data_IF_784442835029
#
_entry.id   IF_784442835029
#
_cell.length_a   1.000
_cell.length_b   1.000
_cell.length_c   1.000
_cell.angle_alpha   90.00
_cell.angle_beta   90.00
_cell.angle_gamma   90.00
#
_symmetry.space_group_name_H-M   'P 1'
#
loop_
_entity.id
_entity.type
_entity.pdbx_description
1 polymer ?
#
# COMPACT_ATOMS: atom_id res chain seq x y z
N UNK A 1 1.50 -2.70 12.49
CA UNK A 1 1.80 -1.59 12.81
C UNK A 1 0.25 -0.78 12.02
N UNK A 2 0.09 0.46 12.63
CA UNK A 2 -1.35 1.08 11.97
C UNK A 2 -1.02 2.87 11.44
N UNK A 3 -1.15 2.94 10.59
CA UNK A 3 -1.37 4.09 9.72
C UNK A 3 -2.61 4.76 9.33
N UNK A 4 -2.89 5.88 10.07
CA UNK A 4 -3.99 6.59 10.04
C UNK A 4 -3.73 8.26 9.46
N UNK A 5 -5.02 8.96 8.53
CA UNK A 5 -4.30 10.01 8.27
C UNK A 5 -6.36 10.52 7.88
N UNK A 6 -7.26 10.99 8.70
CA UNK A 6 -8.00 11.28 8.87
C UNK A 6 -9.07 10.00 8.54
N UNK A 7 -10.10 9.95 7.90
CA UNK A 7 -11.13 8.45 8.00
C UNK A 7 -10.54 7.35 6.90
N UNK A 8 -8.87 7.12 7.18
CA UNK A 8 -8.44 6.22 6.44
C UNK A 8 -7.41 5.83 7.18
N UNK A 9 -7.48 4.29 6.97
CA UNK A 9 -6.46 3.34 8.11
C UNK A 9 -5.84 2.50 7.58
N UNK A 10 -4.95 2.43 7.21
CA UNK A 10 -3.95 1.47 6.65
C UNK A 10 -3.40 0.21 8.02
N UNK A 11 -3.83 -0.79 8.15
CA UNK A 11 -3.44 -1.77 9.27
C UNK A 11 -3.02 -3.04 8.47
N UNK A 12 -1.51 -3.27 8.94
CA UNK A 12 -0.61 -4.01 8.92
C UNK A 12 -1.08 -5.35 8.79
N UNK A 13 -0.90 -6.04 7.58
CA UNK A 13 -1.81 -7.88 7.75
C UNK A 13 -1.28 -8.24 8.46
N UNK A 14 -2.20 -9.17 9.30
CA UNK A 14 -1.92 -10.24 10.36
C UNK A 14 -2.52 -11.19 10.31
N UNK A 15 -2.05 -12.34 10.85
CA UNK A 15 -3.04 -13.66 10.42
C UNK A 15 -4.10 -13.80 11.06
N UNK A 16 -4.58 -13.25 11.66
CA UNK A 16 -6.21 -12.78 11.59
C UNK A 16 -7.06 -12.50 10.40
N UNK A 17 -6.44 -11.61 9.54
CA UNK A 17 -6.75 -11.08 8.66
C UNK A 17 -6.78 -11.64 7.22
N UNK A 18 -5.79 -12.84 7.25
CA UNK A 18 -5.25 -13.68 5.94
C UNK A 18 -7.09 -14.40 5.31
N UNK A 19 -7.80 -15.11 5.99
CA UNK A 19 -8.51 -15.09 5.43
C UNK A 19 -9.89 -14.46 5.14
N UNK A 20 -9.71 -13.11 5.56
CA UNK A 20 -10.66 -12.13 4.67
C UNK A 20 -10.10 -11.75 3.75
N UNK A 21 -8.61 -11.99 3.23
CA UNK A 21 -7.74 -11.67 2.42
C UNK A 21 -8.22 -12.43 1.35
N UNK A 22 -8.13 -13.74 1.59
CA UNK A 22 -8.08 -15.05 1.14
C UNK A 22 -9.56 -15.30 0.08
N UNK A 23 -10.73 -14.97 0.72
CA UNK A 23 -12.05 -14.92 0.38
C UNK A 23 -12.10 -14.07 -0.61
N UNK A 24 -11.56 -12.88 -0.54
CA UNK A 24 -11.59 -12.21 -1.69
C UNK A 24 -10.80 -12.51 -3.01
N UNK A 25 -9.51 -12.61 -2.60
CA UNK A 25 -8.50 -13.01 -3.89
C UNK A 25 -9.45 -14.44 -4.57
N UNK A 26 -10.06 -14.98 -3.88
CA UNK A 26 -10.78 -15.93 -4.26
C UNK A 26 -12.18 -15.36 -5.61
N UNK A 27 -12.61 -14.34 -5.03
CA UNK A 27 -13.65 -13.98 -5.33
C UNK A 27 -13.56 -13.22 -6.64
N UNK A 28 -14.26 -13.98 -7.74
CA UNK A 28 -14.48 -13.23 -8.75
C UNK A 28 -14.38 -12.13 -9.53
N UNK A 29 -14.85 -10.94 -8.74
CA UNK A 29 -15.34 -9.46 -8.52
C UNK A 29 -13.63 -8.95 -8.69
N UNK A 30 -12.78 -9.59 -7.97
CA UNK A 30 -10.97 -9.25 -7.77
C UNK A 30 -10.11 -10.38 -8.29
N UNK A 31 -10.57 -11.62 -8.41
CA UNK A 31 -9.69 -13.15 -8.92
C UNK A 31 -9.27 -12.44 -10.61
N UNK A 32 -9.76 -12.15 -11.11
CA UNK A 32 -9.94 -11.76 -12.57
C UNK A 32 -9.29 -10.96 -12.94
N UNK A 33 -8.58 -9.86 -12.17
CA UNK A 33 -7.51 -8.43 -12.31
C UNK A 33 -6.38 -8.99 -11.78
N UNK A 34 -6.12 -10.44 -10.68
CA UNK A 34 -5.17 -10.76 -10.52
C UNK A 34 -4.46 -11.78 -11.46
N UNK A 35 -2.87 -11.77 -11.23
CA UNK A 35 -1.85 -12.45 -12.08
C UNK A 35 -1.92 -13.96 -11.41
N UNK A 36 -2.47 -13.88 -10.60
CA UNK A 36 -2.18 -15.59 -9.46
C UNK A 36 -3.95 -15.79 -9.86
N UNK A 37 -4.56 -16.77 -10.51
CA UNK A 37 -5.71 -16.73 -10.46
C UNK A 37 -6.44 -18.42 -10.84
N UNK A 38 -5.59 -19.29 -9.50
CA UNK A 38 -5.86 -20.25 -9.65
C UNK A 38 -6.59 -20.07 -8.38
N UNK A 39 -7.41 -21.47 -7.53
CA UNK A 39 -7.96 -21.56 -6.33
C UNK A 39 -7.37 -21.49 -5.05
N UNK A 40 -7.19 -20.28 -4.04
CA UNK A 40 -6.29 -20.01 -3.63
C UNK A 40 -6.81 -20.76 -1.59
N UNK A 41 -6.56 -21.88 -1.40
CA UNK A 41 -6.31 -23.26 -0.51
C UNK A 41 -5.89 -22.13 0.85
N UNK A 42 -6.60 -22.70 2.05
CA UNK A 42 -6.06 -21.70 3.49
C UNK A 42 -5.06 -22.29 4.04
N UNK A 43 -4.35 -23.27 3.70
CA UNK A 43 -3.00 -23.66 3.89
C UNK A 43 -1.44 -22.94 2.41
N UNK A 44 -2.70 -22.47 1.44
CA UNK A 44 -1.95 -22.29 0.27
C UNK A 44 -1.89 -20.37 1.24
N UNK A 45 -2.85 -20.17 1.66
CA UNK A 45 -2.55 -18.69 2.14
C UNK A 45 -1.57 -18.37 3.64
N UNK A 46 -1.73 -19.13 4.14
CA UNK A 46 -1.18 -19.17 5.35
C UNK A 46 0.40 -19.04 5.05
N UNK A 47 0.87 -20.00 3.77
CA UNK A 47 2.50 -20.27 3.19
C UNK A 47 2.27 -18.94 2.50
N UNK A 48 1.74 -18.21 1.90
CA UNK A 48 2.17 -17.06 1.49
C UNK A 48 2.37 -15.80 2.63
N UNK A 49 1.55 -16.28 3.45
CA UNK A 49 1.43 -15.09 4.15
C UNK A 49 2.96 -15.08 5.06
N UNK A 50 3.40 -16.99 5.55
CA UNK A 50 5.10 -16.28 6.35
C UNK A 50 5.45 -15.92 4.73
N UNK A 51 5.38 -15.99 3.93
CA UNK A 51 6.69 -15.70 3.05
C UNK A 51 6.53 -14.25 2.83
N UNK A 52 5.40 -13.71 3.20
CA UNK A 52 5.52 -11.53 2.98
C UNK A 52 5.12 -11.16 4.14
N UNK A 53 5.36 -12.02 5.51
CA UNK A 53 5.29 -11.05 6.81
C UNK A 53 6.69 -10.95 7.65
N UNK A 54 7.47 -10.17 6.43
CA UNK A 54 8.54 -9.65 6.69
C UNK A 54 8.77 -8.09 6.72
N UNK A 55 10.22 -8.01 6.78
CA UNK A 55 10.28 -6.50 6.87
C UNK A 55 10.48 -6.25 4.95
N UNK A 56 10.65 -6.74 4.22
CA UNK A 56 10.65 -6.13 2.81
C UNK A 56 9.08 -6.28 2.01
N UNK A 57 8.21 -6.87 2.86
CA UNK A 57 6.83 -6.73 2.06
C UNK A 57 5.83 -6.28 3.41
N UNK A 58 5.61 -4.91 3.06
CA UNK A 58 4.40 -4.29 3.44
C UNK A 58 3.15 -4.49 2.98
N UNK A 59 2.31 -5.39 3.47
CA UNK A 59 1.02 -5.57 3.20
C UNK A 59 -0.47 -4.61 4.30
N UNK A 60 -1.28 -4.11 3.93
CA UNK A 60 -1.97 -3.23 4.91
C UNK A 60 -3.48 -3.47 4.23
N UNK A 61 -4.21 -3.93 5.29
CA UNK A 61 -5.81 -3.68 4.95
C UNK A 61 -6.06 -2.45 5.32
N UNK A 62 -6.80 -1.74 4.01
CA UNK A 62 -7.56 -0.42 3.78
C UNK A 62 -8.30 -0.85 4.87
N UNK A 63 -9.07 0.48 5.45
CA UNK A 63 -9.97 0.78 6.42
C UNK A 63 -10.58 2.22 5.84
N UNK A 64 -11.72 2.37 5.58
CA UNK A 64 -12.71 3.60 5.42
C UNK A 64 -13.69 3.94 6.25
N UNK A 65 -13.58 4.69 7.09
CA UNK A 65 -14.89 5.05 8.02
C UNK A 65 -15.38 3.63 8.78
N UNK A 66 -14.20 3.05 9.29
CA UNK A 66 -14.25 2.01 10.11
C UNK A 66 -14.60 0.64 9.03
N UNK A 67 -14.49 0.68 8.30
CA UNK A 67 -14.84 -0.72 7.31
C UNK A 67 -13.99 -1.08 6.18
N UNK A 68 -13.31 -2.55 6.61
CA UNK A 68 -12.59 -2.67 5.98
C UNK A 68 -12.63 -3.01 4.59
N UNK A 69 -12.26 -2.24 3.38
CA UNK A 69 -12.34 -1.97 1.98
C UNK A 69 -11.56 -2.62 0.72
N UNK A 70 -10.26 -2.81 1.29
CA UNK A 70 -9.33 -3.30 -0.08
C UNK A 70 -8.31 -3.81 0.96
N UNK A 71 -6.96 -4.06 -0.33
CA UNK A 71 -5.65 -4.44 0.66
C UNK A 71 -4.75 -3.52 -0.43
N UNK A 72 -3.76 -2.86 0.73
CA UNK A 72 -2.93 -2.16 -0.66
C UNK A 72 -1.36 -2.78 0.31
N UNK A 73 -0.13 -2.74 -0.95
CA UNK A 73 0.83 -2.98 -0.75
C UNK A 73 1.98 -2.75 -1.08
N UNK A 74 2.86 -2.39 -0.27
CA UNK A 74 4.16 -2.31 -1.04
C UNK A 74 5.31 -3.76 -0.49
N UNK A 75 5.55 -4.50 -1.84
CA UNK A 75 6.30 -5.80 -1.52
C UNK A 75 7.75 -5.41 -2.25
N UNK A 76 8.13 -6.74 -1.88
CA UNK A 76 9.46 -6.84 -3.06
C UNK A 76 10.56 -5.77 -2.57
N UNK A 77 10.83 -4.77 -1.64
CA UNK A 77 11.07 -3.63 -0.78
C UNK A 77 13.11 -4.30 -1.04
N UNK A 78 13.06 -3.31 -2.16
CA UNK A 78 15.07 -2.91 -1.96
C UNK A 78 14.99 -1.68 -1.64
N UNK A 79 15.66 -1.84 -0.20
CA UNK A 79 16.02 -0.78 0.88
C UNK A 79 17.11 0.17 0.02
N UNK A 80 18.34 -0.56 -0.31
CA UNK A 80 19.60 -0.09 -0.69
C UNK A 80 19.13 0.56 -2.60
N UNK A 81 18.41 -0.51 -3.46
CA UNK A 81 18.32 -0.33 -4.20
C UNK A 81 17.00 1.30 -4.70
N UNK A 82 16.20 1.26 -3.31
CA UNK A 82 14.98 2.65 -3.12
C UNK A 82 13.97 2.08 -4.28
N UNK A 83 13.60 0.67 -4.33
CA UNK A 83 12.76 0.45 -5.18
C UNK A 83 11.46 -0.69 -4.47
N UNK A 84 10.73 -0.75 -5.09
CA UNK A 84 9.26 -1.68 -4.91
C UNK A 84 8.20 -2.02 -5.90
N UNK A 85 7.61 -3.21 -5.68
CA UNK A 85 6.25 -3.11 -6.54
C UNK A 85 5.72 -2.92 -5.43
N UNK A 86 4.24 -2.39 -6.30
CA UNK A 86 3.18 -1.63 -5.77
C UNK A 86 1.80 -2.46 -6.01
N UNK A 87 0.28 -2.59 -5.49
CA UNK A 87 -0.43 -3.08 -5.77
C UNK A 87 -1.65 -2.64 -4.71
N UNK A 88 -2.74 -2.38 -5.22
CA UNK A 88 -4.01 -1.96 -4.62
C UNK A 88 -4.98 -2.81 -5.30
N UNK A 89 -6.13 -3.68 -4.42
CA UNK A 89 -7.38 -3.65 -4.52
C UNK A 89 -8.16 -3.61 -3.55
N UNK A 90 -9.64 -3.08 -4.16
CA UNK A 90 -10.77 -2.46 -3.51
C UNK A 90 -12.15 -3.60 -3.38
N UNK A 91 -12.20 -4.35 -2.56
CA UNK A 91 -12.89 -5.29 -2.44
C UNK A 91 -14.88 -4.73 -2.67
N UNK A 92 -14.78 -3.59 -1.16
CA UNK A 92 -16.13 -3.04 -1.61
C UNK A 92 -16.53 -2.27 -2.57
N UNK A 93 -17.01 -2.82 -3.58
CA UNK A 93 -17.85 -2.39 -4.95
C UNK A 93 -18.66 -0.94 -4.49
N UNK A 94 -18.78 -0.35 -3.54
CA UNK A 94 -19.45 0.98 -2.87
C UNK A 94 -18.50 1.97 -3.63
N UNK A 95 -17.24 1.78 -3.21
CA UNK A 95 -15.81 2.59 -3.18
C UNK A 95 -14.91 2.71 -5.01
N UNK A 96 -15.20 1.67 -5.18
CA UNK A 96 -14.55 1.20 -6.23
C UNK A 96 -14.38 2.51 -7.63
N UNK A 97 -15.42 2.96 -7.70
CA UNK A 97 -15.61 4.09 -9.05
C UNK A 97 -15.99 5.23 -8.34
N UNK A 98 -14.80 5.66 -7.38
CA UNK A 98 -15.05 6.87 -6.36
C UNK A 98 -13.36 7.48 -6.26
N UNK A 99 -13.46 8.46 -5.56
CA UNK A 99 -11.80 8.79 -4.94
C UNK A 99 -11.06 8.37 -4.00
N UNK A 100 -11.87 7.42 -3.31
CA UNK A 100 -11.06 6.75 -2.18
C UNK A 100 -10.04 6.07 -2.74
N UNK A 101 -10.05 4.82 -3.91
CA UNK A 101 -8.68 4.53 -3.79
C UNK A 101 -7.56 4.82 -4.40
N UNK A 102 -8.00 6.29 -4.99
CA UNK A 102 -6.69 7.42 -5.33
C UNK A 102 -6.45 8.09 -4.00
N UNK A 103 -6.54 8.77 -3.32
CA UNK A 103 -6.63 8.71 -1.94
C UNK A 103 -5.98 7.71 -0.54
N UNK A 104 -6.34 6.59 -1.29
CA UNK A 104 -5.46 5.63 0.04
C UNK A 104 -3.80 5.18 -1.16
N UNK A 105 -3.83 5.27 -2.47
CA UNK A 105 -2.41 5.39 -3.20
C UNK A 105 -1.97 6.53 -2.68
N UNK A 106 -2.12 7.67 -2.49
CA UNK A 106 -1.50 8.83 -2.62
C UNK A 106 -0.96 8.65 -0.94
N UNK A 107 -1.76 8.62 0.29
CA UNK A 107 -1.34 8.59 1.44
C UNK A 107 -0.52 7.21 1.62
N UNK A 108 -0.43 6.26 0.68
CA UNK A 108 0.44 5.38 0.84
C UNK A 108 2.03 6.02 -0.11
N UNK A 109 1.60 6.71 -1.19
CA UNK A 109 2.72 7.04 -1.96
C UNK A 109 3.72 8.14 -0.67
N UNK A 110 2.80 9.11 0.03
CA UNK A 110 3.09 10.07 1.05
C UNK A 110 4.48 9.38 2.04
N UNK A 111 3.68 8.18 2.27
CA UNK A 111 4.64 7.38 3.20
C UNK A 111 5.49 6.52 2.13
N UNK A 112 5.85 6.51 1.53
CA UNK A 112 7.06 5.58 0.25
C UNK A 112 8.05 6.82 0.35
N UNK A 113 7.73 8.26 -0.04
CA UNK A 113 8.32 8.98 -0.16
C UNK A 113 9.30 9.32 1.02
N UNK A 114 8.11 9.16 2.23
CA UNK A 114 9.01 9.88 3.55
C UNK A 114 9.97 8.44 3.83
N UNK A 115 9.94 7.14 3.59
CA UNK A 115 10.46 6.15 3.61
C UNK A 115 12.00 5.90 3.01
N UNK A 116 12.69 7.58 2.21
CA UNK A 116 13.64 7.50 1.28
C UNK A 116 13.57 7.37 0.35
N UNK A 117 12.37 7.58 -0.42
CA UNK A 117 11.62 8.00 -1.79
C UNK A 117 12.38 6.76 -2.70
N UNK A 118 11.19 5.79 -2.10
CA UNK A 118 10.97 3.90 -3.05
C UNK A 118 10.41 4.64 -4.56
N UNK A 119 11.02 3.81 -5.22
CA UNK A 119 10.68 3.92 -7.11
C UNK A 119 9.91 2.98 -6.99
N UNK A 120 8.00 3.03 -7.12
CA UNK A 120 7.07 1.89 -7.05
C UNK A 120 7.19 1.66 -8.71
N UNK A 121 7.10 -0.03 -8.85
CA UNK A 121 6.82 -0.71 -10.04
C UNK A 121 5.22 -1.03 -10.02
N UNK A 122 4.78 -1.60 -10.73
CA UNK A 122 3.39 -1.94 -10.95
C UNK A 122 3.02 -3.34 -11.79
N UNK A 123 2.94 -4.40 -11.74
CA UNK A 123 2.47 -5.15 -12.48
C UNK A 123 0.92 -5.62 -12.90
N UNK A 124 0.58 -5.02 -14.16
CA UNK A 124 -0.68 -5.01 -14.41
C UNK A 124 -1.28 -6.09 -15.66
N UNK A 125 -1.83 -6.74 -15.74
CA UNK A 125 -2.91 -7.73 -17.01
C UNK A 125 -3.12 -6.59 -17.96
N UNK A 126 -2.72 -7.04 -19.21
CA UNK A 126 -2.86 -6.73 -20.58
C UNK A 126 -4.39 -6.09 -20.58
N UNK A 127 -5.41 -6.41 -19.76
CA UNK A 127 -6.55 -6.70 -20.32
C UNK A 127 -7.68 -5.41 -19.13
N UNK A 128 -6.87 -5.47 -18.47
CA UNK A 128 -6.85 -4.56 -17.58
C UNK A 128 -6.70 -2.88 -17.58
N UNK A 129 -8.01 -2.97 -18.74
CA UNK A 129 -7.70 -0.92 -19.29
C UNK A 129 -7.98 -0.25 -18.13
N UNK A 130 -8.56 -0.84 -17.36
CA UNK A 130 -8.53 0.40 -15.87
C UNK A 130 -7.47 0.10 -15.12
N UNK A 131 -7.15 -0.71 -15.11
CA UNK A 131 -5.94 0.16 -13.89
C UNK A 131 -4.90 0.53 -14.81
N UNK A 132 -4.75 0.23 -15.92
CA UNK A 132 -3.51 0.83 -16.99
C UNK A 132 -4.06 2.31 -17.25
N UNK A 133 -5.08 2.49 -17.17
CA UNK A 133 -5.55 4.17 -17.08
C UNK A 133 -5.66 4.57 -16.00
N UNK A 134 -5.81 4.16 -14.82
CA UNK A 134 -5.81 4.35 -13.33
C UNK A 134 -3.94 4.86 -12.96
N UNK A 135 -3.15 3.70 -13.15
CA UNK A 135 -1.68 3.85 -13.02
C UNK A 135 -1.08 5.07 -13.83
N UNK A 136 -1.81 5.22 -15.48
CA UNK A 136 -1.22 6.31 -16.12
C UNK A 136 -1.67 7.68 -15.74
N UNK A 137 -2.57 7.84 -15.55
CA UNK A 137 -3.66 9.20 -14.19
C UNK A 137 -2.46 9.37 -13.16
N UNK A 138 -1.89 8.50 -12.24
CA UNK A 138 -1.36 8.27 -11.58
C UNK A 138 0.54 8.51 -11.79
N UNK A 139 0.36 8.73 -13.25
CA UNK A 139 1.68 9.31 -13.75
C UNK A 139 3.19 7.63 -13.65
N UNK A 140 2.54 6.97 -13.64
CA UNK A 140 3.24 5.83 -14.05
C UNK A 140 3.59 5.47 -15.71
N UNK A 141 4.59 5.23 -15.88
CA UNK A 141 5.21 5.22 -17.91
C UNK A 141 5.27 3.32 -17.64
N UNK A 142 5.02 3.34 -18.88
CA UNK A 142 5.67 1.62 -18.94
C UNK A 142 6.74 1.80 -19.86
N UNK A 143 7.11 0.68 -18.73
CA UNK A 143 8.50 0.02 -18.88
C UNK A 143 8.56 -1.34 -19.43
N UNK A 144 7.66 -2.31 -19.68
CA UNK A 144 7.82 -3.70 -20.36
C UNK A 144 6.59 -3.67 -20.79
N UNK A 145 6.54 -4.17 -22.05
CA UNK A 145 5.16 -4.54 -22.99
C UNK A 145 5.51 -5.64 -23.97
N UNK A 146 5.72 -6.79 -23.46
CA UNK A 146 5.88 -7.73 -24.11
C UNK A 146 4.50 -8.51 -24.56
N UNK A 147 4.52 -8.79 -26.13
CA UNK A 147 2.71 -9.21 -26.27
C UNK A 147 2.75 -10.64 -25.98
N UNK A 148 3.38 -11.41 -25.83
CA UNK A 148 3.69 -12.70 -25.47
C UNK A 148 3.46 -12.64 -23.65
N UNK A 149 4.07 -12.03 -23.30
CA UNK A 149 3.27 -11.83 -21.69
C UNK A 149 1.84 -11.30 -21.52
N UNK A 150 0.82 -12.03 -20.55
CA UNK A 150 -0.65 -11.15 -19.94
C UNK A 150 -0.17 -10.19 -19.24
N UNK A 151 1.07 -9.64 -19.12
CA UNK A 151 0.93 -8.61 -17.60
C UNK A 151 1.71 -7.49 -18.70
N UNK A 152 1.47 -6.50 -18.31
CA UNK A 152 2.38 -4.93 -18.78
C UNK A 152 3.07 -4.21 -17.65
N UNK A 153 4.44 -4.04 -17.25
CA UNK A 153 4.98 -3.85 -16.08
C UNK A 153 4.84 -2.08 -16.68
N UNK A 154 4.48 -1.01 -15.22
CA UNK A 154 5.05 0.39 -15.40
C UNK A 154 5.90 0.45 -14.02
N UNK A 155 6.58 1.69 -13.80
CA UNK A 155 7.37 2.51 -13.36
C UNK A 155 6.78 3.67 -13.11
N UNK A 156 7.21 4.40 -11.18
CA UNK A 156 6.89 5.94 -11.72
C UNK A 156 8.02 6.52 -10.68
N UNK A 157 9.09 7.19 -12.15
CA UNK A 157 10.12 7.80 -11.79
C UNK A 157 10.14 8.67 -10.46
N UNK A 158 10.96 9.12 -10.00
CA UNK A 158 11.25 9.93 -8.73
C UNK A 158 11.05 11.64 -9.30
N UNK A 159 11.41 12.31 -10.56
CA UNK A 159 10.94 13.05 -10.69
C UNK A 159 9.48 13.49 -11.36
N UNK A 160 8.62 12.42 -11.51
CA UNK A 160 7.52 12.45 -11.52
C UNK A 160 6.45 12.54 -10.40
N UNK A 161 6.90 11.72 -9.34
CA UNK A 161 6.60 12.02 -8.00
C UNK A 161 6.33 12.88 -7.43
N UNK A 162 7.72 13.67 -7.60
CA UNK A 162 7.28 15.00 -6.92
C UNK A 162 6.73 16.64 -7.05
N UNK A 163 6.22 16.25 -8.66
CA UNK A 163 5.27 16.65 -10.08
C UNK A 163 3.49 16.25 -9.44
N UNK A 164 3.25 15.03 -9.19
CA UNK A 164 2.30 14.52 -8.83
C UNK A 164 1.83 14.73 -7.61
N UNK A 165 2.91 14.62 -6.42
CA UNK A 165 2.73 15.27 -5.12
C UNK A 165 2.39 16.40 -5.16
N UNK A 166 2.85 17.74 -5.80
CA UNK A 166 1.89 18.81 -5.73
C UNK A 166 0.88 18.81 -6.16
N UNK A 167 0.07 17.80 -7.21
CA UNK A 167 -0.94 18.46 -7.65
C UNK A 167 -2.01 17.32 -6.91
N UNK A 168 -1.44 16.20 -6.60
CA UNK A 168 -2.30 15.31 -5.70
C UNK A 168 -2.25 15.95 -4.43
N UNK A 169 -1.40 16.77 -3.43
CA UNK A 169 -1.73 17.07 -2.46
C UNK A 169 -2.90 18.34 -1.96
N UNK A 170 -3.02 19.44 -3.05
CA UNK A 170 -4.21 19.69 -3.05
C UNK A 170 -5.49 19.06 -3.37
N UNK A 171 -5.72 17.50 -4.06
CA UNK A 171 -7.02 17.26 -4.19
C UNK A 171 -6.61 15.94 -2.50
N UNK A 172 -5.90 15.73 -2.15
CA UNK A 172 -5.71 15.27 -0.69
C UNK A 172 -6.26 16.36 0.02
N UNK A 173 -5.72 17.38 0.43
CA UNK A 173 -6.34 18.06 1.05
C UNK A 173 -7.46 18.84 1.14
N UNK A 174 -8.29 18.28 -0.01
CA UNK A 174 -9.59 19.10 -0.32
C UNK A 174 -10.08 17.52 0.47
N UNK A 175 -9.77 16.45 -0.05
CA UNK A 175 -10.68 14.79 0.29
C UNK A 175 -10.16 14.64 2.13
N UNK A 176 -8.97 14.43 1.97
CA UNK A 176 -8.83 13.99 3.45
C UNK A 176 -8.55 15.38 4.21
N UNK A 177 -8.22 16.45 4.01
CA UNK A 177 -8.12 17.43 4.90
C UNK A 177 -6.29 17.71 5.17
N UNK A 178 -5.96 18.47 6.31
CA UNK A 178 -4.41 18.01 6.57
C UNK A 178 -4.03 17.95 7.81
N UNK A 179 -5.04 16.81 8.22
CA UNK A 179 -4.57 15.69 9.51
C UNK A 179 -3.22 15.58 9.70
N UNK A 180 -2.70 15.18 10.86
CA UNK A 180 -1.44 14.48 10.93
C UNK A 180 -1.55 13.14 10.35
N UNK A 181 -0.36 12.57 10.16
CA UNK A 181 -0.47 11.12 9.84
C UNK A 181 -0.22 10.72 11.38
N UNK A 182 -0.81 9.52 11.88
CA UNK A 182 -0.77 8.90 13.05
C UNK A 182 -0.23 7.72 12.83
N UNK A 183 1.27 7.35 13.67
CA UNK A 183 1.83 5.74 12.88
C UNK A 183 1.51 5.11 14.11
N UNK A 184 1.21 4.05 14.84
CA UNK A 184 1.23 2.52 15.51
C UNK A 184 2.00 1.47 15.62
N UNK A 185 3.05 1.69 16.50
CA UNK A 185 3.94 0.38 16.30
C UNK A 185 3.58 -0.49 17.62
N UNK A 186 2.74 -1.91 16.94
CA UNK A 186 3.00 -2.76 18.21
C UNK A 186 4.38 -3.16 18.58
N UNK A 187 3.77 -4.26 19.59
CA UNK A 187 5.18 -4.76 20.05
C UNK A 187 5.98 -5.61 19.36
N UNK A 188 5.31 -6.69 18.12
CA UNK A 188 5.82 -7.23 17.08
C UNK A 188 6.54 -6.77 16.04
N UNK A 189 6.19 -5.62 15.80
CA UNK A 189 6.69 -4.70 15.10
C UNK A 189 7.92 -3.79 15.61
N UNK A 190 7.77 -4.04 16.99
CA UNK A 190 9.08 -3.49 17.56
C UNK A 190 10.28 -4.78 17.77
N UNK A 191 9.82 -5.70 18.42
CA UNK A 191 10.33 -6.76 18.28
C UNK A 191 11.03 -7.20 16.93
N UNK A 192 10.40 -7.26 15.56
CA UNK A 192 10.16 -7.77 14.24
C UNK A 192 11.26 -6.69 13.63
N UNK A 193 11.75 -5.41 14.28
CA UNK A 193 12.93 -4.16 13.49
C UNK A 193 12.34 -3.49 12.49
N UNK A 194 10.72 -3.48 12.22
CA UNK A 194 10.43 -2.45 11.60
C UNK A 194 9.86 -1.28 11.83
N UNK A 195 9.73 -1.38 13.29
CA UNK A 195 9.59 0.20 13.86
C UNK A 195 10.64 0.59 13.32
N UNK A 196 11.79 0.29 14.02
CA UNK A 196 13.42 0.81 13.74
C UNK A 196 13.73 0.85 12.42
N UNK A 197 13.29 0.49 11.59
CA UNK A 197 13.77 0.36 10.03
C UNK A 197 12.85 1.66 9.10
N UNK A 198 11.69 1.84 9.44
CA UNK A 198 10.48 2.70 8.96
C UNK A 198 10.91 4.18 9.67
N UNK A 199 11.54 4.15 11.14
CA UNK A 199 11.22 5.48 11.69
C UNK A 199 13.02 5.81 11.31
N UNK A 200 14.00 5.03 11.05
CA UNK A 200 15.60 5.83 10.53
C UNK A 200 15.18 5.80 9.07
N UNK A 201 14.08 5.46 8.21
CA UNK A 201 14.07 5.79 6.82
C UNK A 201 13.38 7.45 6.62
N UNK A 202 12.38 7.14 7.74
CA UNK A 202 11.64 8.95 8.10
C UNK A 202 12.39 9.64 8.47
N UNK A 203 13.22 9.66 9.61
CA UNK A 203 14.16 10.25 10.09
C UNK A 203 12.59 10.77 11.21
N UNK A 204 13.67 11.84 11.99
CA UNK A 204 12.87 12.60 13.49
C UNK A 204 12.20 13.63 13.53
N UNK A 205 12.74 14.39 12.07
CA UNK A 205 12.31 16.11 12.08
C UNK A 205 10.71 16.34 11.71
N UNK A 206 10.15 15.66 11.76
CA UNK A 206 8.61 15.67 11.44
C UNK A 206 7.96 15.32 12.25
N UNK A 207 8.47 14.55 13.70
CA UNK A 207 7.73 14.13 14.75
C UNK A 207 7.37 15.04 15.35
N UNK A 208 5.94 15.47 15.22
CA UNK A 208 5.16 16.44 16.38
C UNK A 208 5.07 15.57 18.23
N UNK A 209 4.67 14.17 17.85
CA UNK A 209 4.89 13.73 18.87
C UNK A 209 4.80 12.62 19.27
N UNK A 210 5.69 12.18 20.54
CA UNK A 210 5.86 10.24 20.63
C UNK A 210 5.17 10.01 22.04
N UNK A 211 4.07 9.25 22.05
CA UNK A 211 3.45 8.65 23.09
C UNK A 211 4.42 6.83 22.92
N UNK A 212 4.30 6.17 24.10
CA UNK A 212 4.39 5.01 24.35
C UNK A 212 3.69 4.50 26.13
N UNK A 213 2.31 3.89 25.40
CA UNK A 213 2.13 2.84 26.71
C UNK A 213 2.58 1.64 27.44
N UNK A 214 3.84 1.40 26.61
CA UNK A 214 4.60 -0.09 27.22
C UNK A 214 3.83 -1.61 26.10
N UNK A 215 3.02 -1.08 25.48
CA UNK A 215 2.51 -2.24 24.49
C UNK A 215 2.87 -1.80 23.00
N UNK A 216 2.60 -0.55 22.82
CA UNK A 216 2.45 -0.05 21.54
C UNK A 216 3.66 1.56 21.36
N UNK A 217 4.00 1.90 20.40
CA UNK A 217 4.36 3.11 20.41
C UNK A 217 4.13 4.18 19.42
N UNK A 218 3.41 5.11 19.25
CA UNK A 218 2.56 6.04 18.34
C UNK A 218 3.36 7.45 18.38
N UNK A 219 3.50 7.57 17.31
CA UNK A 219 4.20 9.02 16.41
C UNK A 219 2.87 9.58 15.47
N UNK A 220 2.88 10.66 16.17
CA UNK A 220 1.99 12.04 15.07
C UNK A 220 3.61 12.69 14.07
N UNK A 221 2.95 12.97 12.95
CA UNK A 221 4.11 13.61 12.11
C UNK A 221 2.93 14.63 11.16
#
# INVERSE_FOLDING_TARGET
>A
MYIQKNNICFTRLQEEDIELVRHWRNHNSIKKYMVYREHITEEMQKQWFHSVNNNTNLYFVIEYKGKKIGLINGKDINWEGKSMETGIFIWNKYYRKTHIPTICTMIFAEFGVAMGGLTPTATILRDNERALKYNKILGFKIIEDDPDKEYIRLSLEKENMGYIAKRLKAALYLLAGDESIKMVFDKQDIEGGIHDLIINSIGTTNIKSKESDGDSITYNF
#
